data_IF_151531124952
#
_entry.id   IF_151531124952
#
_cell.length_a   1.000
_cell.length_b   1.000
_cell.length_c   1.000
_cell.angle_alpha   90.00
_cell.angle_beta   90.00
_cell.angle_gamma   90.00
#
_symmetry.space_group_name_H-M   'P 1'
#
loop_
_entity.id
_entity.type
_entity.pdbx_description
1 polymer ?
#
# COMPACT_ATOMS: atom_id res chain seq x y z
N UNK A 1 -8.24 -49.62 12.08
CA UNK A 1 -9.15 -48.73 12.31
C UNK A 1 -8.52 -47.14 13.26
N UNK A 2 -7.77 -46.72 12.10
CA UNK A 2 -6.84 -45.71 13.30
C UNK A 2 -7.78 -44.19 13.48
N UNK A 3 -7.50 -43.98 14.75
CA UNK A 3 -8.27 -41.89 14.85
C UNK A 3 -7.64 -40.83 14.51
N UNK A 4 -8.53 -40.11 13.51
CA UNK A 4 -8.10 -38.60 13.27
C UNK A 4 -7.88 -38.12 14.29
N UNK A 5 -6.91 -37.64 14.78
CA UNK A 5 -6.03 -36.37 15.48
C UNK A 5 -6.37 -34.94 14.96
N UNK A 6 -7.49 -34.29 15.30
CA UNK A 6 -7.69 -33.09 15.14
C UNK A 6 -6.58 -32.21 15.74
N UNK A 7 -5.93 -31.78 15.28
CA UNK A 7 -4.65 -30.77 15.92
C UNK A 7 -4.92 -29.03 15.44
N UNK A 8 -5.80 -28.07 16.77
CA UNK A 8 -5.62 -26.78 16.10
C UNK A 8 -4.13 -25.98 16.02
N UNK A 9 -3.70 -25.40 15.47
CA UNK A 9 -2.50 -24.58 15.41
C UNK A 9 -3.16 -23.13 15.92
N UNK A 10 -2.57 -22.91 17.18
CA UNK A 10 -3.03 -21.73 17.83
C UNK A 10 -1.42 -21.44 17.16
N UNK A 11 -1.81 -19.87 16.22
CA UNK A 11 -1.19 -19.10 16.14
C UNK A 11 -0.74 -18.19 16.74
N UNK A 12 0.32 -17.83 17.39
CA UNK A 12 0.57 -16.56 18.78
C UNK A 12 0.11 -15.21 17.86
N UNK A 13 -0.60 -14.57 18.89
CA UNK A 13 -0.69 -13.07 18.60
C UNK A 13 0.33 -12.62 18.78
N UNK A 14 1.29 -11.78 18.35
CA UNK A 14 1.89 -10.69 19.26
C UNK A 14 1.24 -9.66 19.95
N UNK A 15 1.14 -9.60 20.92
CA UNK A 15 0.56 -8.73 22.19
C UNK A 15 1.71 -7.38 21.98
N UNK A 16 0.99 -6.66 20.80
CA UNK A 16 1.55 -5.15 20.75
C UNK A 16 1.20 -4.45 22.16
N UNK A 17 1.70 -4.29 23.04
CA UNK A 17 1.59 -3.20 24.17
C UNK A 17 1.33 -1.91 23.27
N UNK A 18 -0.13 -1.61 23.47
CA UNK A 18 -0.44 -0.04 23.31
C UNK A 18 -0.48 0.51 23.97
N UNK A 19 1.07 1.40 24.32
CA UNK A 19 1.25 2.66 25.02
C UNK A 19 -0.01 3.93 24.56
N UNK A 20 -1.34 4.12 25.45
CA UNK A 20 -1.98 4.91 25.17
C UNK A 20 -2.14 6.21 25.09
N UNK A 21 -1.14 6.97 24.38
CA UNK A 21 -0.70 8.28 24.77
C UNK A 21 -0.09 8.90 23.44
N UNK A 22 -0.40 8.51 22.31
CA UNK A 22 0.19 9.96 20.99
C UNK A 22 -1.22 9.69 20.38
N UNK A 23 -2.02 10.20 20.57
CA UNK A 23 -3.02 10.79 19.76
C UNK A 23 -2.25 11.96 18.66
N UNK A 24 -1.31 12.28 17.94
CA UNK A 24 -1.23 13.34 16.66
C UNK A 24 -0.44 12.78 15.86
N UNK A 25 0.46 12.19 15.54
CA UNK A 25 1.45 11.95 14.44
C UNK A 25 1.02 10.94 13.94
N UNK A 26 0.53 11.29 12.19
CA UNK A 26 0.61 9.64 11.56
C UNK A 26 1.86 8.65 11.59
N UNK A 27 1.58 7.65 11.30
CA UNK A 27 2.59 6.68 11.46
C UNK A 27 3.31 6.57 10.02
N UNK A 28 4.33 7.35 10.27
CA UNK A 28 4.87 8.00 9.00
C UNK A 28 6.20 7.13 9.10
N UNK A 29 6.59 6.06 8.28
CA UNK A 29 7.60 5.30 7.82
C UNK A 29 8.64 5.93 6.81
N UNK A 30 10.03 6.12 7.27
CA UNK A 30 11.02 6.39 6.45
C UNK A 30 11.49 4.93 5.53
N UNK A 31 11.34 5.38 4.55
CA UNK A 31 12.52 4.11 3.84
C UNK A 31 12.90 4.67 2.41
N UNK A 32 14.08 3.93 2.45
CA UNK A 32 15.33 4.00 1.73
C UNK A 32 15.26 3.25 0.55
N UNK A 33 14.68 4.37 -0.86
CA UNK A 33 14.78 3.15 -1.99
C UNK A 33 15.61 3.50 -3.32
N UNK A 34 15.89 3.09 -4.04
CA UNK A 34 16.92 3.07 -5.55
C UNK A 34 16.71 4.64 -6.02
N UNK A 35 15.79 5.08 -6.28
CA UNK A 35 15.26 6.31 -6.50
C UNK A 35 15.44 7.47 -5.39
N UNK A 36 15.12 7.59 -4.39
CA UNK A 36 16.00 8.24 -3.05
C UNK A 36 14.94 7.80 -1.93
N UNK A 37 14.64 9.00 -0.73
CA UNK A 37 14.50 8.67 0.67
C UNK A 37 12.81 8.93 0.39
N UNK A 38 12.09 8.12 1.01
CA UNK A 38 10.96 8.56 0.82
C UNK A 38 9.88 8.01 1.93
N UNK A 39 9.18 9.07 2.17
CA UNK A 39 8.13 9.45 3.55
C UNK A 39 6.31 8.49 3.22
N UNK A 40 6.68 7.28 3.56
CA UNK A 40 5.72 6.15 3.76
C UNK A 40 4.53 6.35 4.40
N UNK A 41 3.01 6.97 4.65
CA UNK A 41 2.32 6.79 5.24
C UNK A 41 0.91 5.95 5.19
N UNK A 42 0.59 4.93 5.98
CA UNK A 42 -0.27 4.26 5.74
C UNK A 42 -1.89 4.53 6.09
N UNK A 43 -2.61 4.54 4.75
CA UNK A 43 -3.84 4.74 5.52
C UNK A 43 -4.77 3.76 5.66
N UNK A 44 -5.86 3.89 6.63
CA UNK A 44 -7.15 3.02 7.06
C UNK A 44 -8.11 3.29 5.39
N UNK A 45 -9.16 2.38 5.30
CA UNK A 45 -9.53 2.54 4.37
C UNK A 45 -10.88 3.66 4.94
N UNK A 46 -11.46 3.74 5.97
CA UNK A 46 -12.06 5.18 6.78
C UNK A 46 -11.28 6.01 6.58
N UNK A 47 -10.15 6.02 6.28
CA UNK A 47 -9.37 7.60 5.91
C UNK A 47 -9.76 8.01 4.31
N UNK A 48 -9.96 7.26 3.50
CA UNK A 48 -10.25 7.31 2.28
C UNK A 48 -11.77 7.83 1.58
N UNK A 49 -11.73 9.00 1.24
CA UNK A 49 -13.08 9.74 1.42
C UNK A 49 -13.05 10.11 -0.54
N UNK A 50 -11.84 9.85 -1.06
CA UNK A 50 -12.30 10.36 -2.58
C UNK A 50 -11.06 8.84 -3.09
N UNK A 51 -11.54 8.63 -4.53
CA UNK A 51 -10.68 8.02 -5.47
C UNK A 51 -9.79 8.75 -5.80
N UNK A 52 -8.24 7.30 -5.97
CA UNK A 52 -7.31 7.53 -6.09
C UNK A 52 -6.73 7.09 -7.08
N UNK A 53 -5.47 7.62 -8.48
CA UNK A 53 -5.33 6.82 -9.39
C UNK A 53 -3.64 6.41 -8.80
N UNK A 54 -3.68 4.90 -8.77
CA UNK A 54 -2.44 4.09 -8.08
C UNK A 54 -1.11 4.58 -9.78
N UNK A 55 -0.11 4.42 -9.21
CA UNK A 55 1.08 5.09 -10.13
C UNK A 55 1.59 3.76 -10.78
N UNK A 56 1.70 2.83 -9.96
CA UNK A 56 2.41 1.30 -10.21
C UNK A 56 1.54 0.32 -10.91
N UNK A 57 0.15 0.46 -11.26
CA UNK A 57 -0.79 -0.17 -12.11
C UNK A 57 -1.61 0.63 -12.73
N UNK A 58 -1.55 1.71 -12.47
CA UNK A 58 -2.93 2.70 -13.18
C UNK A 58 -3.95 2.57 -13.07
N UNK A 59 -4.27 1.52 -12.01
CA UNK A 59 -5.99 1.52 -11.45
C UNK A 59 -6.24 2.59 -10.43
N UNK A 60 -7.82 2.91 -10.26
CA UNK A 60 -8.32 3.13 -9.41
C UNK A 60 -8.14 2.71 -7.95
N UNK A 61 -7.83 3.62 -6.91
CA UNK A 61 -7.71 3.03 -5.30
C UNK A 61 -8.98 3.81 -5.17
N UNK A 62 -10.26 2.36 -4.91
CA UNK A 62 -11.63 3.02 -4.33
C UNK A 62 -11.52 3.55 -3.11
N UNK A 63 -12.91 4.46 -2.18
CA UNK A 63 -12.98 5.17 -1.45
C UNK A 63 -13.08 3.51 -0.64
N UNK A 64 -12.91 4.30 0.75
CA UNK A 64 -13.18 3.10 1.93
C UNK A 64 -11.77 2.01 1.78
N UNK A 65 -11.13 1.96 0.63
CA UNK A 65 -9.49 0.92 0.67
C UNK A 65 -9.22 1.27 1.49
N UNK A 66 -7.93 0.31 2.48
CA UNK A 66 -6.53 0.60 2.35
C UNK A 66 -5.68 0.87 1.84
N UNK A 67 -4.94 1.89 2.07
CA UNK A 67 -3.96 2.30 0.88
C UNK A 67 -2.57 2.67 1.47
N UNK A 68 -1.31 3.03 0.53
CA UNK A 68 -0.16 3.92 1.32
C UNK A 68 -0.27 4.73 0.68
N UNK A 69 0.17 5.86 1.41
CA UNK A 69 -0.05 7.30 0.35
C UNK A 69 2.21 7.55 0.74
N UNK A 70 2.80 7.66 -0.66
CA UNK A 70 3.89 7.99 -0.48
C UNK A 70 5.01 9.45 -1.22
N UNK A 71 5.75 9.70 -0.66
CA UNK A 71 6.60 10.96 -1.32
C UNK A 71 7.49 11.27 -0.61
N UNK A 72 8.65 11.54 -1.50
CA UNK A 72 10.23 12.02 -1.44
C UNK A 72 10.29 13.03 -0.03
N UNK A 73 10.85 12.89 0.52
CA UNK A 73 10.86 13.46 1.57
C UNK A 73 11.31 15.02 1.97
N UNK A 74 11.94 15.39 0.57
CA UNK A 74 12.18 16.91 0.60
C UNK A 74 11.04 17.30 -0.79
N UNK A 75 9.78 16.62 -1.29
CA UNK A 75 8.48 16.87 -1.88
C UNK A 75 7.35 16.57 -1.49
N UNK A 76 7.05 16.82 -0.23
CA UNK A 76 6.13 16.73 0.40
C UNK A 76 4.59 16.90 -0.18
N UNK A 77 4.22 17.77 -1.57
CA UNK A 77 3.32 18.12 -2.17
C UNK A 77 2.79 16.99 -3.16
N UNK A 78 4.12 16.43 -3.95
CA UNK A 78 4.46 15.03 -4.55
C UNK A 78 3.67 13.67 -4.11
N UNK A 79 2.58 13.77 -3.06
CA UNK A 79 2.58 12.78 -2.69
C UNK A 79 1.29 12.11 -3.36
N UNK A 80 1.81 10.40 -3.77
CA UNK A 80 1.87 9.55 -4.50
C UNK A 80 0.49 8.79 -3.46
N UNK A 81 -0.70 8.19 -3.88
CA UNK A 81 -1.43 6.91 -3.74
C UNK A 81 -1.38 5.95 -4.65
N UNK A 82 -0.65 4.53 -3.78
CA UNK A 82 -0.49 3.81 -4.04
C UNK A 82 -1.16 2.58 -3.34
N UNK A 83 -1.54 1.24 -4.07
CA UNK A 83 -2.17 0.42 -3.44
C UNK A 83 -1.14 -0.53 -2.39
N UNK A 84 -0.95 -1.06 -1.51
CA UNK A 84 0.04 -1.69 -0.09
C UNK A 84 0.48 -2.47 -0.95
N UNK A 85 -0.19 -3.79 -2.16
CA UNK A 85 1.23 -4.66 -2.78
C UNK A 85 1.42 -3.94 -4.06
N UNK A 86 1.13 -2.68 -4.17
CA UNK A 86 1.78 -2.08 -5.84
C UNK A 86 3.08 -1.04 -5.12
N UNK A 87 3.07 -0.65 -3.53
CA UNK A 87 4.39 0.21 -2.92
C UNK A 87 5.68 -0.98 -2.73
N UNK A 88 5.00 -2.10 -2.30
CA UNK A 88 5.80 -3.21 -1.62
C UNK A 88 6.81 -3.54 -3.26
N UNK A 89 6.12 -3.98 -4.34
CA UNK A 89 6.55 -4.28 -5.44
C UNK A 89 6.76 -3.02 -6.64
N UNK A 90 6.76 -1.72 -6.05
CA UNK A 90 6.97 -0.78 -6.97
C UNK A 90 8.12 -0.73 -7.78
N UNK A 91 9.32 -1.22 -7.72
CA UNK A 91 10.29 -1.40 -8.61
C UNK A 91 9.90 -2.62 -9.64
N UNK A 92 8.79 -3.40 -9.45
CA UNK A 92 8.61 -4.77 -10.64
C UNK A 92 7.16 -4.17 -11.06
N UNK A 93 6.63 -2.76 -10.29
CA UNK A 93 5.31 -2.76 -10.90
C UNK A 93 5.31 -1.36 -11.85
N UNK A 94 4.76 -1.65 -12.93
CA UNK A 94 4.62 -0.54 -13.87
C UNK A 94 3.35 -0.29 -14.52
N UNK A 95 2.65 0.76 -14.86
CA UNK A 95 1.37 0.69 -15.59
C UNK A 95 1.81 -0.12 -16.97
N UNK A 96 1.04 -1.08 -17.82
CA UNK A 96 1.25 -2.13 -19.05
C UNK A 96 0.94 -1.00 -19.93
N UNK A 97 1.89 -0.48 -20.23
CA UNK A 97 2.17 0.25 -21.73
C UNK A 97 0.95 -0.38 -22.76
N UNK A 98 -0.29 0.03 -22.78
CA UNK A 98 -1.43 -0.75 -24.32
C UNK A 98 -0.12 -0.12 -25.17
N UNK A 99 0.44 -1.11 -26.07
CA UNK A 99 1.23 -1.15 -26.92
C UNK A 99 -0.21 -1.99 -27.84
N UNK A 100 -0.68 -0.88 -28.78
CA UNK A 100 -1.19 -0.93 -30.08
C UNK A 100 -1.92 -2.37 -30.54
N UNK A 101 -3.49 -2.83 -29.28
CA UNK A 101 -4.39 -3.71 -29.89
C UNK A 101 -5.30 -2.57 -30.28
N UNK A 102 -5.52 -1.13 -29.83
CA UNK A 102 -6.67 -0.66 -29.83
C UNK A 102 -6.33 0.69 -30.93
N UNK A 103 -4.84 0.09 -31.71
CA UNK A 103 -4.92 1.40 -32.88
C UNK A 103 -5.61 1.89 -33.70
N UNK A 104 -5.92 2.69 -34.21
CA UNK A 104 -6.82 2.68 -35.53
C UNK A 104 -6.47 1.87 -36.37
N UNK A 105 -6.80 1.12 -37.32
CA UNK A 105 -6.52 0.79 -38.38
C UNK A 105 -7.08 1.66 -39.34
N UNK A 106 -6.08 2.58 -39.68
CA UNK A 106 -6.62 3.66 -41.02
C UNK A 106 -5.09 3.85 -41.81
#
# INVERSE_FOLDING_TARGET
MSPRRNKPKGKSKPSNNFDENEITTASDAIEEHDDGIYVVRKISGSSSNKPYRCPGCDQLIPMATPHTVAWLEHDQDGRRHWHSICWSKRNLRRPKIERTRNAPKY
#
